data_IF_004145099719
#
_entry.id   IF_004145099719
#
_cell.length_a   1.000
_cell.length_b   1.000
_cell.length_c   1.000
_cell.angle_alpha   90.00
_cell.angle_beta   90.00
_cell.angle_gamma   90.00
#
_symmetry.space_group_name_H-M   'P 1'
#
loop_
_entity.id
_entity.type
_entity.pdbx_description
1 polymer ?
#
# COMPACT_ATOMS: atom_id res chain seq x y z
N UNK A 1 8.13 17.19 -7.10
CA UNK A 1 7.24 15.40 -7.77
C UNK A 1 7.36 14.70 -6.94
N UNK A 2 7.94 14.93 -5.13
CA UNK A 2 7.99 13.58 -4.75
C UNK A 2 7.39 12.37 -4.37
N UNK A 3 5.96 13.21 -4.50
CA UNK A 3 4.65 12.21 -4.53
C UNK A 3 4.22 11.25 -5.33
N UNK A 4 4.30 11.84 -6.35
CA UNK A 4 4.32 11.10 -7.64
C UNK A 4 5.82 9.94 -7.96
N UNK A 5 6.56 10.21 -7.77
CA UNK A 5 7.69 9.09 -7.10
C UNK A 5 7.27 7.89 -6.19
N UNK A 6 7.05 8.59 -5.18
CA UNK A 6 6.55 7.84 -3.92
C UNK A 6 5.01 6.79 -4.11
N UNK A 7 4.30 7.46 -5.02
CA UNK A 7 3.18 6.66 -5.62
C UNK A 7 3.24 5.52 -6.44
N UNK A 8 4.02 5.80 -7.31
CA UNK A 8 4.44 4.90 -8.49
C UNK A 8 5.39 3.17 -7.75
N UNK A 9 6.00 3.78 -6.82
CA UNK A 9 7.12 2.77 -6.09
C UNK A 9 6.51 2.04 -5.39
N UNK A 10 5.13 2.60 -4.60
CA UNK A 10 4.71 1.74 -3.34
C UNK A 10 3.10 1.72 -3.82
N UNK A 11 2.40 2.22 -3.42
CA UNK A 11 0.59 1.88 -3.85
C UNK A 11 0.45 1.43 -4.88
N UNK A 12 1.11 1.79 -5.81
CA UNK A 12 0.99 1.39 -7.49
C UNK A 12 2.17 0.09 -7.70
N UNK A 13 3.43 -0.07 -6.94
CA UNK A 13 4.22 -1.23 -7.54
C UNK A 13 3.62 -2.28 -6.25
N UNK A 14 4.44 -1.95 -5.10
CA UNK A 14 4.85 -3.26 -4.53
C UNK A 14 4.38 -2.65 -3.01
N UNK A 15 3.26 -1.96 -2.39
CA UNK A 15 2.93 -1.94 -1.39
C UNK A 15 1.54 -2.97 -1.04
N UNK A 16 1.46 -4.09 -0.38
CA UNK A 16 0.33 -4.69 -0.16
C UNK A 16 -0.76 -4.23 0.04
N UNK A 17 -0.65 -3.48 1.30
CA UNK A 17 -1.54 -2.61 2.15
C UNK A 17 -2.00 -1.59 1.48
N UNK A 18 -1.15 -0.57 0.98
CA UNK A 18 -1.64 0.21 0.36
C UNK A 18 -1.72 0.24 -1.01
N UNK A 19 -1.92 -0.61 -1.44
CA UNK A 19 -2.89 -1.32 -2.80
C UNK A 19 -4.36 -1.34 -2.81
N UNK A 20 -4.74 -2.33 -1.54
CA UNK A 20 -5.73 -2.08 -1.07
C UNK A 20 -7.02 -1.40 -0.28
N UNK A 21 -5.98 0.00 0.04
CA UNK A 21 -6.55 1.25 0.67
C UNK A 21 -6.45 2.09 -0.38
N UNK A 22 -5.98 2.07 -1.44
CA UNK A 22 -5.55 2.76 -2.51
C UNK A 22 -7.27 2.80 -3.38
N UNK A 23 -7.66 1.49 -3.63
CA UNK A 23 -8.29 0.96 -4.52
C UNK A 23 -9.87 0.98 -3.50
N UNK A 24 -10.04 1.11 -2.41
CA UNK A 24 -10.77 1.32 -1.56
C UNK A 24 -11.28 3.08 -1.49
N UNK A 25 -10.32 4.03 -1.38
CA UNK A 25 -10.58 5.17 -1.48
C UNK A 25 -10.95 5.92 -3.09
N UNK A 26 -10.32 5.24 -4.11
CA UNK A 26 -10.52 5.10 -5.21
C UNK A 26 -12.32 5.11 -5.47
N UNK A 27 -12.44 4.02 -5.24
CA UNK A 27 -14.16 3.44 -5.12
C UNK A 27 -15.08 4.55 -4.31
N UNK A 28 -14.46 5.43 -3.27
CA UNK A 28 -15.27 6.08 -2.11
C UNK A 28 -14.79 7.34 -2.64
N UNK A 29 -14.48 7.90 -3.90
CA UNK A 29 -13.75 8.97 -4.14
C UNK A 29 -13.39 10.11 -2.89
N UNK A 30 -12.53 9.09 -2.20
CA UNK A 30 -11.54 9.55 -1.02
C UNK A 30 -9.95 10.01 -2.12
N UNK A 31 -9.12 11.39 -1.45
CA UNK A 31 -7.89 10.89 -1.91
C UNK A 31 -6.88 11.19 -0.78
N UNK A 32 -7.33 9.95 0.11
CA UNK A 32 -6.39 9.76 1.02
C UNK A 32 -5.37 8.49 0.41
N UNK A 33 -4.33 8.95 0.36
CA UNK A 33 -3.17 7.85 -0.22
C UNK A 33 -1.99 7.85 1.12
N UNK A 34 -1.83 6.50 1.63
CA UNK A 34 -1.11 6.08 3.10
C UNK A 34 0.19 5.30 1.89
N UNK A 35 1.25 5.76 2.08
CA UNK A 35 2.33 4.71 1.15
C UNK A 35 2.92 4.14 2.67
N UNK A 36 3.23 2.99 2.47
CA UNK A 36 4.02 2.18 3.52
C UNK A 36 5.50 1.29 2.73
N UNK A 37 6.14 0.60 3.69
CA UNK A 37 7.31 -0.09 3.23
C UNK A 37 6.77 -0.92 2.05
N UNK A 38 7.65 -0.52 0.73
CA UNK A 38 7.67 -1.75 -0.18
C UNK A 38 8.30 -3.04 0.14
N UNK A 39 7.23 -3.70 -0.08
CA UNK A 39 7.62 -5.40 0.23
C UNK A 39 9.00 -5.61 -0.52
N UNK A 40 9.53 -4.91 -1.84
CA UNK A 40 10.79 -5.03 -2.46
C UNK A 40 11.77 -4.73 -1.38
N UNK A 41 11.58 -3.90 -0.76
CA UNK A 41 12.71 -3.40 0.54
C UNK A 41 13.01 -4.70 1.39
N UNK A 42 11.73 -5.19 2.36
CA UNK A 42 11.63 -6.32 2.75
C UNK A 42 12.43 -7.06 2.30
N UNK A 43 12.29 -7.68 1.33
CA UNK A 43 12.75 -8.75 0.25
C UNK A 43 14.36 -8.27 0.41
N UNK A 44 14.50 -7.29 0.07
CA UNK A 44 16.51 -6.79 0.04
C UNK A 44 17.16 -7.05 1.43
N UNK A 45 16.04 -6.69 2.47
CA UNK A 45 16.49 -7.10 3.71
C UNK A 45 17.38 -8.44 3.69
N UNK A 46 16.18 -9.31 3.43
CA UNK A 46 16.19 -10.78 3.23
C UNK A 46 17.41 -11.14 2.80
N UNK A 47 17.93 -10.61 1.75
CA UNK A 47 18.50 -11.09 0.46
C UNK A 47 19.87 -10.49 1.24
N UNK A 48 20.35 -9.89 1.85
CA UNK A 48 21.27 -9.26 2.61
C UNK A 48 21.89 -10.14 3.74
N UNK A 49 20.40 -10.34 4.35
CA UNK A 49 20.72 -11.50 5.78
C UNK A 49 21.40 -12.74 5.23
N UNK A 50 20.79 -13.51 4.35
CA UNK A 50 20.90 -14.77 3.44
C UNK A 50 22.56 -14.30 3.41
N UNK A 51 23.17 -13.24 2.92
CA UNK A 51 24.64 -13.61 2.65
C UNK A 51 25.40 -13.22 3.57
N UNK A 52 24.67 -13.47 5.25
CA UNK A 52 25.51 -13.34 6.38
C UNK A 52 25.89 -11.71 6.97
N UNK A 53 25.06 -11.05 5.90
CA UNK A 53 25.44 -9.68 6.15
C UNK A 53 24.69 -9.23 7.37
N UNK A 54 25.15 -7.98 8.69
CA UNK A 54 24.14 -7.76 9.50
C UNK A 54 23.72 -6.33 9.18
N UNK A 55 22.74 -6.60 8.83
CA UNK A 55 21.64 -5.16 8.64
C UNK A 55 20.84 -4.88 9.65
N UNK A 56 20.93 -3.38 10.25
CA UNK A 56 19.92 -3.02 11.31
C UNK A 56 19.45 -1.46 10.62
N UNK A 57 18.37 -1.36 10.57
CA UNK A 57 16.98 -0.14 10.70
C UNK A 57 17.31 0.21 11.96
N UNK A 58 17.59 1.77 11.68
CA UNK A 58 17.77 2.45 13.17
C UNK A 58 16.34 3.94 12.89
N UNK A 59 15.95 4.08 14.34
CA UNK A 59 15.01 5.02 13.82
C UNK A 59 16.07 6.61 14.10
N UNK A 60 15.87 7.98 13.73
CA UNK A 60 16.22 8.72 14.44
C UNK A 60 16.73 9.01 16.02
N UNK A 61 16.11 8.15 16.57
CA UNK A 61 16.01 7.96 18.36
C UNK A 61 17.14 6.75 18.74
N UNK A 62 18.10 6.52 17.27
CA UNK A 62 18.79 4.51 17.83
C UNK A 62 18.34 3.72 18.10
N UNK A 63 16.79 3.87 17.79
CA UNK A 63 16.18 2.66 17.80
C UNK A 63 15.80 1.90 16.79
N UNK A 64 16.00 0.29 17.55
CA UNK A 64 16.10 -0.83 16.28
C UNK A 64 14.97 -1.24 15.83
N UNK A 65 14.46 -0.49 14.83
CA UNK A 65 13.28 -1.06 14.02
C UNK A 65 13.30 -2.38 13.25
N UNK A 66 12.49 -3.59 13.92
CA UNK A 66 12.47 -4.83 13.18
C UNK A 66 11.15 -4.81 11.99
N UNK A 67 11.51 -5.30 11.05
CA UNK A 67 10.92 -5.27 10.10
C UNK A 67 10.04 -6.80 10.19
N UNK A 68 9.35 -6.58 10.60
CA UNK A 68 8.28 -8.31 10.92
C UNK A 68 7.01 -8.34 9.99
N UNK A 69 6.94 -9.33 9.58
CA UNK A 69 5.39 -9.63 9.24
C UNK A 69 4.30 -9.78 9.26
N UNK A 70 4.18 -9.69 11.00
CA UNK A 70 3.30 -9.23 11.98
C UNK A 70 2.99 -7.92 11.78
N UNK A 71 3.73 -6.31 11.22
CA UNK A 71 3.55 -5.62 10.64
C UNK A 71 2.62 -5.22 9.91
N UNK A 72 2.52 -6.36 8.81
CA UNK A 72 1.46 -6.15 8.05
C UNK A 72 0.26 -6.29 8.56
N UNK A 73 -0.79 -5.35 8.77
CA UNK A 73 -2.43 -5.41 8.91
C UNK A 73 -3.23 -6.18 8.05
N UNK A 74 -4.13 -6.92 8.40
CA UNK A 74 -4.83 -7.95 8.15
C UNK A 74 -5.39 -7.00 7.78
N UNK A 75 -5.71 -7.75 6.34
CA UNK A 75 -6.68 -7.51 4.85
C UNK A 75 -8.03 -7.84 5.50
N UNK A 76 -9.11 -6.89 5.70
CA UNK A 76 -10.21 -7.49 5.54
C UNK A 76 -10.32 -8.43 4.41
N UNK A 77 -10.85 -9.57 4.07
CA UNK A 77 -10.93 -10.15 3.26
C UNK A 77 -12.48 -9.48 2.31
N UNK A 78 -13.19 -9.04 2.73
CA UNK A 78 -14.78 -8.75 2.55
C UNK A 78 -14.67 -6.78 2.49
N UNK A 79 -14.20 -6.83 1.00
CA UNK A 79 -14.24 -5.00 0.65
C UNK A 79 -15.48 -4.99 0.18
N UNK A 80 -16.50 -5.24 0.17
CA UNK A 80 -18.01 -4.77 -0.02
C UNK A 80 -18.47 -4.25 -1.08
N UNK A 81 -17.39 -4.17 -2.15
CA UNK A 81 -17.56 -3.44 -3.60
C UNK A 81 -18.19 -4.36 -4.28
N UNK A 82 -19.46 -3.88 -4.28
CA UNK A 82 -20.46 -4.18 -4.87
C UNK A 82 -20.04 -2.59 -6.31
N UNK A 83 -19.75 -3.82 -7.78
CA UNK A 83 -19.72 -2.93 -8.73
C UNK A 83 -21.67 -2.92 -9.88
N UNK A 84 -22.02 -2.40 -9.10
CA UNK A 84 -23.31 -2.35 -9.60
C UNK A 84 -23.25 -0.81 -10.34
N UNK A 85 -22.75 -0.56 -11.46
CA UNK A 85 -22.79 0.50 -12.30
C UNK A 85 -24.33 0.89 -12.08
N UNK A 86 -24.45 1.85 -11.98
CA UNK A 86 -25.51 3.02 -11.36
C UNK A 86 -26.08 3.59 -13.08
N UNK A 87 -26.35 2.53 -14.14
CA UNK A 87 -26.93 3.74 -15.31
C UNK A 87 -27.82 4.99 -15.23
N UNK A 88 -26.88 5.67 -14.88
CA UNK A 88 -27.89 7.02 -15.00
C UNK A 88 -28.95 7.11 -16.51
N UNK A 89 -29.80 6.95 -15.64
CA UNK A 89 -31.16 6.71 -16.46
C UNK A 89 -31.03 8.21 -17.56
N UNK A 90 -30.94 8.05 -18.55
CA UNK A 90 -30.99 8.94 -19.64
C UNK A 90 -32.84 9.45 -19.22
N UNK A 91 -32.63 10.31 -18.36
CA UNK A 91 -34.08 11.34 -18.41
C UNK A 91 -34.52 11.75 -19.72
N UNK A 92 -36.01 10.98 -19.79
CA UNK A 92 -36.45 11.49 -21.07
C UNK A 92 -36.96 13.02 -21.51
N UNK A 93 -35.71 13.65 -22.86
CA UNK A 93 -36.61 14.74 -22.82
C UNK A 93 -37.23 14.98 -24.21
N UNK A 94 -38.52 14.94 -24.16
CA UNK A 94 -39.42 15.60 -24.91
C UNK A 94 -38.97 16.61 -25.53
#
# INVERSE_FOLDING_TARGET
AAHVLQEILTVKSDDIVGRVKAYEAIVKGDNTLEAGIPESFRVLVKELEGLALGVEILSEDERQIVLSEEDIPEIPLDLGISLEREELGEDSAE
#
